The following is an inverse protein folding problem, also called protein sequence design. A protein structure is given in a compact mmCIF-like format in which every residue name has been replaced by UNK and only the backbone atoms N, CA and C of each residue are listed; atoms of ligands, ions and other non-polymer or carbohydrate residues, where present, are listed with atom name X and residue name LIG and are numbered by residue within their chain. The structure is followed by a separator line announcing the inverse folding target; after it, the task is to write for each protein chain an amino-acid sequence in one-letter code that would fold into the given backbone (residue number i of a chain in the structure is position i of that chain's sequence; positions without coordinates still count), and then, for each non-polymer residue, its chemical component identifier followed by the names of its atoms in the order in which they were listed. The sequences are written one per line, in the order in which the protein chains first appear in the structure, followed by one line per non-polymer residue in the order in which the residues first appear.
data_IF_929536622989
#
_entry.id   IF_929536622989
#
_cell.length_a   1.000
_cell.length_b   1.000
_cell.length_c   1.000
_cell.angle_alpha   90.00
_cell.angle_beta   90.00
_cell.angle_gamma   90.00
#
_symmetry.space_group_name_H-M   'P 1'
#
loop_
_entity.id
_entity.type
_entity.pdbx_description
1 polymer ?
#
# COMPACT_ATOMS: atom_id res chain seq x y z
N UNK A 1 -19.38 30.08 -28.25
CA UNK A 1 -20.15 31.32 -29.00
C UNK A 1 -18.88 31.93 -29.85
N UNK A 2 -19.78 31.46 -31.39
CA UNK A 2 -19.11 32.38 -32.44
C UNK A 2 -20.10 33.07 -33.06
N UNK A 3 -19.73 34.47 -33.71
CA UNK A 3 -20.70 35.15 -34.47
C UNK A 3 -20.93 34.84 -35.76
N UNK A 4 -22.31 34.84 -36.04
CA UNK A 4 -22.41 34.61 -37.57
C UNK A 4 -22.57 35.71 -38.11
N UNK A 5 -21.75 35.74 -39.20
CA UNK A 5 -21.59 37.01 -40.10
C UNK A 5 -23.33 37.15 -40.66
N UNK A 6 -23.15 38.16 -40.51
CA UNK A 6 -24.51 39.58 -40.66
C UNK A 6 -24.87 39.62 -41.98
N UNK A 7 -25.81 39.01 -42.85
CA UNK A 7 -26.61 39.06 -43.88
C UNK A 7 -26.79 41.24 -43.72
N UNK A 8 -26.67 41.82 -45.10
CA UNK A 8 -26.33 43.10 -44.18
C UNK A 8 -27.94 43.58 -44.37
N UNK A 9 -28.25 44.07 -43.41
CA UNK A 9 -30.23 44.25 -43.09
C UNK A 9 -30.56 43.63 -42.22
N UNK A 10 -30.10 42.67 -41.80
CA UNK A 10 -30.95 41.35 -41.10
C UNK A 10 -30.46 41.81 -39.20
N UNK A 11 -31.35 41.92 -38.39
CA UNK A 11 -31.23 42.09 -36.81
C UNK A 11 -30.17 41.04 -36.61
N UNK A 12 -28.67 41.21 -35.64
CA UNK A 12 -28.12 40.05 -35.25
C UNK A 12 -28.61 39.00 -34.47
N UNK A 13 -28.98 37.88 -34.78
CA UNK A 13 -29.53 36.22 -34.44
C UNK A 13 -28.23 35.64 -33.48
N UNK A 14 -27.59 36.16 -31.89
CA UNK A 14 -27.03 35.05 -31.24
C UNK A 14 -28.17 33.73 -31.37
N UNK A 15 -27.60 32.83 -32.18
CA UNK A 15 -28.16 31.30 -32.36
C UNK A 15 -27.17 30.12 -31.91
N UNK A 16 -27.39 29.75 -30.92
CA UNK A 16 -26.12 28.69 -30.93
C UNK A 16 -26.59 27.44 -31.02
N UNK A 17 -26.13 26.46 -31.80
CA UNK A 17 -26.56 25.55 -32.69
C UNK A 17 -26.55 23.86 -32.16
N UNK A 18 -27.52 23.34 -31.41
CA UNK A 18 -28.02 22.38 -30.91
C UNK A 18 -26.35 21.17 -30.39
N UNK A 19 -26.18 21.03 -32.27
CA UNK A 19 -24.75 20.36 -32.29
C UNK A 19 -23.43 20.78 -31.57
N UNK A 20 -23.62 22.03 -31.09
CA UNK A 20 -22.22 22.58 -30.69
C UNK A 20 -22.57 22.80 -29.60
N UNK A 21 -23.74 22.55 -28.98
CA UNK A 21 -24.45 22.60 -27.67
C UNK A 21 -23.48 21.59 -26.87
N UNK A 22 -24.49 20.49 -27.55
CA UNK A 22 -24.29 18.49 -27.64
C UNK A 22 -22.34 18.79 -27.56
N UNK A 23 -21.85 18.98 -28.25
CA UNK A 23 -20.32 18.65 -27.97
C UNK A 23 -19.82 19.49 -27.45
N UNK A 24 -19.93 20.74 -26.35
CA UNK A 24 -19.62 21.92 -25.89
C UNK A 24 -19.59 20.68 -24.89
N UNK A 25 -21.14 20.43 -23.96
CA UNK A 25 -21.57 19.80 -22.81
C UNK A 25 -20.82 18.27 -22.94
N UNK A 26 -20.62 17.79 -23.70
CA UNK A 26 -20.11 16.09 -23.96
C UNK A 26 -18.78 16.55 -23.61
N UNK A 27 -18.32 17.08 -24.06
CA UNK A 27 -16.59 17.65 -23.85
C UNK A 27 -16.25 18.10 -22.59
N UNK A 28 -17.22 19.15 -21.81
CA UNK A 28 -16.83 19.34 -20.66
C UNK A 28 -17.50 18.34 -19.26
N UNK A 29 -18.43 17.41 -19.77
CA UNK A 29 -18.44 16.32 -18.76
C UNK A 29 -17.59 15.13 -18.62
N UNK A 30 -17.23 14.98 -20.07
CA UNK A 30 -16.25 13.94 -19.62
C UNK A 30 -14.68 14.46 -19.69
N UNK A 31 -14.55 15.83 -20.06
CA UNK A 31 -13.06 16.65 -19.29
C UNK A 31 -12.91 16.39 -17.86
N UNK A 32 -14.05 17.05 -17.18
CA UNK A 32 -14.18 16.87 -15.32
C UNK A 32 -13.55 15.17 -15.12
N UNK A 33 -13.84 14.39 -15.37
CA UNK A 33 -13.78 13.27 -15.19
C UNK A 33 -12.85 12.41 -15.69
N UNK A 34 -11.95 13.05 -17.14
CA UNK A 34 -10.86 12.92 -17.98
C UNK A 34 -9.23 13.62 -16.90
N UNK A 35 -9.70 14.32 -16.23
CA UNK A 35 -8.80 15.39 -15.04
C UNK A 35 -8.34 14.78 -13.58
N UNK A 36 -9.49 13.76 -13.42
CA UNK A 36 -9.40 12.39 -12.37
C UNK A 36 -8.19 11.25 -12.56
N UNK A 37 -7.92 10.96 -14.45
CA UNK A 37 -6.83 10.10 -14.33
C UNK A 37 -7.46 8.41 -14.01
N UNK A 38 -8.67 8.21 -14.03
CA UNK A 38 -9.19 6.81 -13.43
C UNK A 38 -10.11 6.54 -13.73
N UNK A 39 -10.88 5.43 -14.15
CA UNK A 39 -12.07 4.62 -15.02
C UNK A 39 -12.94 4.19 -13.68
N UNK A 40 -14.02 4.68 -13.25
CA UNK A 40 -15.14 4.80 -11.88
C UNK A 40 -16.65 4.56 -12.40
N UNK A 41 -17.00 4.38 -11.63
CA UNK A 41 -18.48 4.05 -11.33
C UNK A 41 -18.92 5.50 -11.14
N UNK A 42 -20.13 6.48 -11.69
CA UNK A 42 -20.22 7.65 -11.29
C UNK A 42 -21.65 7.86 -10.97
N UNK A 43 -22.40 6.84 -11.29
CA UNK A 43 -23.84 6.44 -10.42
C UNK A 43 -24.65 5.52 -10.73
N UNK A 44 -25.43 4.81 -9.74
CA UNK A 44 -25.97 3.42 -10.12
C UNK A 44 -24.82 2.02 -9.78
N UNK A 45 -24.75 1.59 -10.50
CA UNK A 45 -24.25 0.25 -10.49
C UNK A 45 -24.18 -0.66 -9.28
N UNK A 46 -24.94 -0.26 -8.42
CA UNK A 46 -25.43 -0.97 -7.03
C UNK A 46 -24.80 -2.50 -6.99
N UNK A 47 -24.19 -2.91 -6.10
CA UNK A 47 -23.97 -4.59 -6.04
C UNK A 47 -24.82 -5.40 -5.27
N UNK A 48 -25.07 -6.28 -5.52
CA UNK A 48 -25.68 -7.24 -4.60
C UNK A 48 -24.67 -8.68 -4.90
N UNK A 49 -24.37 -9.09 -3.78
CA UNK A 49 -23.70 -10.24 -3.73
C UNK A 49 -24.63 -11.71 -3.64
N UNK A 50 -24.48 -12.41 -4.38
CA UNK A 50 -25.19 -13.51 -4.70
C UNK A 50 -24.88 -14.71 -2.86
N UNK A 51 -23.66 -14.62 -2.58
CA UNK A 51 -22.91 -15.30 -1.47
C UNK A 51 -22.28 -16.83 -1.90
N UNK A 52 -22.50 -16.61 -3.41
CA UNK A 52 -21.27 -17.81 -4.04
C UNK A 52 -20.29 -17.16 -5.04
N UNK A 53 -19.57 -16.32 -4.74
CA UNK A 53 -18.42 -15.53 -5.66
C UNK A 53 -18.76 -14.83 -6.32
N UNK A 54 -20.02 -15.04 -7.02
CA UNK A 54 -20.46 -13.81 -7.64
C UNK A 54 -21.87 -12.58 -7.65
N UNK A 55 -21.29 -11.33 -7.79
CA UNK A 55 -22.52 -10.32 -7.80
C UNK A 55 -23.56 -10.19 -8.95
N UNK A 56 -24.40 -9.40 -8.48
CA UNK A 56 -25.56 -8.70 -9.65
C UNK A 56 -25.00 -7.51 -9.48
N UNK A 57 -24.87 -6.78 -10.47
CA UNK A 57 -24.90 -5.13 -10.81
C UNK A 57 -25.73 -4.94 -11.27
N UNK A 58 -26.66 -3.74 -10.93
CA UNK A 58 -27.22 -3.09 -11.19
C UNK A 58 -27.08 -2.10 -12.59
N UNK A 59 -28.16 -1.47 -13.11
CA UNK A 59 -27.88 -0.71 -13.97
C UNK A 59 -27.60 0.91 -13.67
N UNK A 60 -26.69 1.67 -14.36
CA UNK A 60 -25.78 2.98 -13.62
C UNK A 60 -24.95 3.21 -14.96
N UNK A 61 -24.26 4.38 -14.89
CA UNK A 61 -23.10 5.58 -15.49
C UNK A 61 -21.98 5.10 -14.75
N UNK A 62 -21.15 4.82 -15.51
CA UNK A 62 -19.28 4.36 -16.01
C UNK A 62 -18.73 5.48 -16.38
N UNK A 63 -17.49 5.79 -16.23
CA UNK A 63 -16.59 6.60 -16.52
C UNK A 63 -15.22 5.79 -17.26
N UNK A 64 -15.22 4.98 -18.29
CA UNK A 64 -14.69 4.27 -18.95
C UNK A 64 -13.55 4.59 -20.25
N UNK A 65 -12.48 4.30 -20.42
CA UNK A 65 -11.81 4.95 -21.54
C UNK A 65 -11.90 6.38 -22.17
N UNK A 66 -11.98 7.23 -20.88
CA UNK A 66 -12.26 8.68 -21.65
C UNK A 66 -13.33 8.85 -21.90
N UNK A 67 -14.80 8.37 -21.40
CA UNK A 67 -16.08 8.84 -21.55
C UNK A 67 -17.08 8.16 -20.87
N UNK A 68 -17.96 8.86 -20.23
CA UNK A 68 -19.19 8.82 -19.55
C UNK A 68 -19.79 7.66 -20.50
N UNK A 69 -20.11 6.30 -20.32
CA UNK A 69 -20.97 5.41 -20.55
C UNK A 69 -21.96 4.60 -19.87
N UNK A 70 -23.70 4.91 -20.12
CA UNK A 70 -24.69 4.02 -19.61
C UNK A 70 -24.15 2.56 -19.97
N UNK A 71 -24.10 2.02 -18.23
CA UNK A 71 -24.69 0.56 -18.38
C UNK A 71 -25.91 -0.43 -17.60
N UNK A 72 -26.24 -0.93 -18.61
CA UNK A 72 -27.52 -1.64 -18.64
C UNK A 72 -27.68 -3.03 -17.54
N UNK A 73 -26.48 -2.79 -16.30
CA UNK A 73 -26.66 -4.14 -15.69
C UNK A 73 -26.28 -5.31 -15.95
N UNK A 74 -25.59 -6.02 -15.06
CA UNK A 74 -25.35 -7.55 -15.34
C UNK A 74 -25.87 -8.45 -14.10
N UNK A 75 -25.71 -9.81 -14.23
CA UNK A 75 -26.38 -10.89 -13.29
C UNK A 75 -24.97 -11.43 -13.28
N UNK A 76 -24.91 -12.42 -11.78
CA UNK A 76 -24.07 -13.51 -12.04
C UNK A 76 -22.12 -13.27 -12.60
N UNK A 77 -22.22 -12.38 -12.19
CA UNK A 77 -20.65 -12.28 -12.35
C UNK A 77 -19.49 -12.20 -11.26
N UNK A 78 -18.45 -12.63 -12.13
CA UNK A 78 -17.02 -13.43 -11.28
C UNK A 78 -17.26 -12.17 -10.47
N UNK A 79 -17.09 -12.25 -8.88
CA UNK A 79 -16.09 -10.95 -7.79
C UNK A 79 -14.71 -11.12 -8.27
N UNK A 80 -14.05 -11.84 -8.19
CA UNK A 80 -12.88 -12.56 -8.32
C UNK A 80 -11.88 -11.13 -8.42
N UNK A 81 -12.30 -10.34 -9.78
CA UNK A 81 -11.63 -9.28 -10.73
C UNK A 81 -11.35 -9.71 -11.65
N UNK A 82 -11.72 -10.98 -12.07
CA UNK A 82 -11.34 -11.16 -13.77
C UNK A 82 -12.20 -10.93 -15.08
N UNK A 83 -13.12 -10.23 -14.35
CA UNK A 83 -14.22 -9.21 -14.89
C UNK A 83 -13.90 -8.00 -14.81
N UNK A 84 -14.31 -7.09 -15.97
CA UNK A 84 -13.88 -5.69 -15.82
C UNK A 84 -15.24 -4.85 -16.51
N UNK A 85 -16.04 -3.56 -16.24
CA UNK A 85 -16.29 -2.88 -17.11
C UNK A 85 -16.04 -1.89 -18.00
N UNK A 86 -16.26 -2.22 -18.94
CA UNK A 86 -15.10 -1.50 -20.47
C UNK A 86 -15.82 -1.03 -21.54
N UNK A 87 -15.39 0.16 -22.26
CA UNK A 87 -16.21 0.68 -23.22
C UNK A 87 -16.55 -0.55 -24.18
N UNK A 88 -17.63 -0.70 -24.57
CA UNK A 88 -18.55 -1.22 -25.52
C UNK A 88 -18.53 -1.06 -26.84
N UNK A 89 -18.45 -1.73 -27.98
CA UNK A 89 -18.99 -1.66 -29.14
C UNK A 89 -20.02 -0.54 -29.32
N UNK A 90 -20.55 0.10 -30.85
CA UNK A 90 -22.07 0.42 -30.76
C UNK A 90 -23.30 -0.81 -30.78
N UNK A 91 -23.92 -1.17 -29.91
CA UNK A 91 -24.63 -1.55 -30.08
C UNK A 91 -26.06 -1.15 -30.82
N UNK A 92 -26.95 -1.83 -32.09
CA UNK A 92 -28.44 -1.96 -32.25
C UNK A 92 -29.40 -1.82 -31.50
N UNK A 93 -30.51 -0.78 -32.02
CA UNK A 93 -31.40 -0.81 -31.13
C UNK A 93 -32.22 -1.76 -31.02
N UNK A 94 -33.40 -2.47 -30.59
CA UNK A 94 -34.44 -3.69 -30.63
C UNK A 94 -34.89 -3.20 -32.45
N UNK A 95 -35.20 -4.45 -32.75
CA UNK A 95 -35.64 -3.75 -34.33
C UNK A 95 -36.87 -3.87 -33.92
N UNK A 96 -37.49 -2.11 -34.31
CA UNK A 96 -39.21 -2.22 -34.72
C UNK A 96 -39.43 -1.89 -36.00
N UNK A 97 -40.56 -2.56 -35.84
CA UNK A 97 -41.82 -2.84 -37.06
C UNK A 97 -41.97 -1.14 -37.68
N UNK A 98 -41.83 -1.11 -39.16
CA UNK A 98 -42.05 -0.33 -39.40
C UNK A 98 -43.66 0.02 -40.51
N UNK A 99 -44.53 0.54 -41.22
CA UNK A 99 -45.49 0.85 -41.81
C UNK A 99 -45.75 0.00 -42.58
N UNK A 100 -44.65 -0.68 -43.32
CA UNK A 100 -44.32 -1.09 -44.66
C UNK A 100 -43.79 -3.11 -44.46
N UNK A 101 -44.11 -2.85 -43.14
CA UNK A 101 -43.86 -4.67 -42.47
C UNK A 101 -42.66 -4.83 -42.18
N UNK A 102 -41.55 -3.92 -42.34
CA UNK A 102 -40.38 -3.97 -42.34
C UNK A 102 -40.03 -4.04 -41.17
N UNK A 103 -38.88 -5.04 -40.86
CA UNK A 103 -37.94 -5.14 -39.56
C UNK A 103 -36.94 -4.15 -39.61
N UNK A 104 -36.23 -3.13 -39.15
CA UNK A 104 -34.85 -2.28 -38.47
C UNK A 104 -34.58 -1.67 -37.43
N UNK A 105 -33.41 -1.79 -37.43
CA UNK A 105 -32.78 -1.06 -36.36
C UNK A 105 -32.91 0.20 -36.78
N UNK A 106 -33.33 1.21 -35.12
CA UNK A 106 -33.84 2.51 -35.61
C UNK A 106 -32.45 3.22 -34.77
N UNK A 107 -31.43 2.93 -34.06
CA UNK A 107 -30.44 3.74 -33.62
C UNK A 107 -29.13 2.67 -33.12
N UNK A 108 -28.27 3.05 -33.00
CA UNK A 108 -26.78 2.62 -32.48
C UNK A 108 -26.70 3.44 -31.67
N UNK A 109 -26.17 2.95 -30.14
CA UNK A 109 -25.69 3.25 -29.58
C UNK A 109 -24.53 3.05 -28.22
N UNK A 110 -23.54 3.08 -28.26
CA UNK A 110 -21.95 2.22 -27.38
C UNK A 110 -22.65 2.78 -26.01
N UNK A 111 -22.47 1.56 -24.90
CA UNK A 111 -22.68 1.44 -23.85
C UNK A 111 -21.59 0.38 -23.24
N UNK A 112 -21.47 1.15 -21.97
CA UNK A 112 -20.28 -0.13 -21.07
C UNK A 112 -20.78 -1.66 -20.92
N UNK A 113 -20.14 -2.19 -21.16
CA UNK A 113 -20.13 -3.83 -21.03
C UNK A 113 -19.37 -4.42 -20.35
N UNK A 114 -19.58 -5.68 -19.73
CA UNK A 114 -18.54 -6.53 -19.31
C UNK A 114 -17.93 -7.25 -19.93
N UNK A 115 -16.09 -7.07 -19.78
CA UNK A 115 -15.66 -7.75 -20.54
C UNK A 115 -14.27 -8.53 -19.42
N UNK A 116 -14.08 -9.68 -20.33
CA UNK A 116 -12.41 -10.55 -19.34
C UNK A 116 -11.72 -9.33 -18.85
N UNK A 117 -11.32 -8.60 -17.68
CA UNK A 117 -10.41 -8.18 -16.99
C UNK A 117 -8.66 -8.05 -18.36
N UNK A 118 -8.47 -7.62 -18.91
CA UNK A 118 -7.18 -7.47 -19.55
C UNK A 118 -6.63 -6.03 -18.67
N UNK A 119 -5.25 -6.42 -18.57
CA UNK A 119 -4.35 -6.08 -17.50
C UNK A 119 -4.08 -4.25 -17.71
N UNK A 120 -5.02 -4.02 -18.89
CA UNK A 120 -5.03 -2.27 -19.34
C UNK A 120 -5.37 -1.57 -18.57
N UNK A 121 -4.94 -0.40 -18.19
CA UNK A 121 -5.42 1.08 -17.28
C UNK A 121 -6.56 1.31 -17.96
N UNK A 122 -7.55 0.82 -18.49
CA UNK A 122 -9.15 1.26 -18.92
C UNK A 122 -10.45 0.52 -18.53
N UNK A 123 -10.17 -0.13 -17.34
CA UNK A 123 -11.41 -0.88 -17.11
C UNK A 123 -11.66 -0.63 -15.14
N UNK A 124 -12.64 -0.66 -15.12
CA UNK A 124 -13.20 -0.60 -13.35
C UNK A 124 -13.53 -2.22 -13.50
N UNK A 125 -12.38 -3.20 -12.54
CA UNK A 125 -12.25 -3.94 -12.04
C UNK A 125 -13.63 -4.63 -11.11
N UNK A 126 -14.63 -5.89 -11.69
CA UNK A 126 -15.62 -6.18 -11.13
C UNK A 126 -15.11 -7.07 -9.34
N UNK A 127 -15.04 -6.52 -8.00
CA UNK A 127 -14.64 -7.16 -7.23
C UNK A 127 -16.15 -7.46 -5.91
N UNK A 128 -15.75 -7.68 -4.75
CA UNK A 128 -17.15 -7.40 -3.93
C UNK A 128 -17.12 -5.78 -3.57
N UNK A 129 -17.02 -4.89 -4.21
CA UNK A 129 -17.11 -3.66 -4.00
C UNK A 129 -16.91 -2.76 -5.85
N UNK A 130 -17.66 -1.87 -6.33
CA UNK A 130 -16.75 -1.02 -7.66
C UNK A 130 -16.40 0.17 -6.84
N UNK A 131 -14.92 0.69 -7.95
CA UNK A 131 -14.54 1.95 -7.56
C UNK A 131 -15.63 3.06 -8.25
N UNK A 132 -16.07 3.57 -6.85
CA UNK A 132 -17.08 4.92 -6.97
C UNK A 132 -16.08 6.10 -6.50
N UNK A 133 -17.46 7.44 -7.64
CA UNK A 133 -16.16 8.46 -7.19
C UNK A 133 -16.56 9.24 -5.64
N UNK A 134 -17.19 8.51 -4.98
CA UNK A 134 -16.48 8.33 -3.28
C UNK A 134 -15.20 7.98 -2.61
N UNK A 135 -14.93 6.25 -3.20
CA UNK A 135 -14.29 6.23 -2.90
C UNK A 135 -13.22 6.75 -3.88
N UNK A 136 -12.81 7.11 -4.61
CA UNK A 136 -12.12 7.82 -5.49
C UNK A 136 -11.94 9.21 -4.53
N UNK A 137 -12.58 10.08 -3.97
CA UNK A 137 -12.56 11.01 -2.83
C UNK A 137 -11.41 11.17 -2.07
N UNK A 138 -12.23 9.54 -0.98
CA UNK A 138 -11.76 9.51 0.21
C UNK A 138 -9.98 8.92 0.16
N UNK A 139 -9.90 8.02 -1.03
CA UNK A 139 -8.37 7.67 -1.76
C UNK A 139 -7.25 8.96 -1.76
N UNK A 140 -8.23 10.05 -2.17
CA UNK A 140 -7.46 11.02 -3.10
C UNK A 140 -6.87 12.28 -1.60
N UNK A 141 -8.14 12.22 -0.52
CA UNK A 141 -7.75 13.18 0.53
C UNK A 141 -6.95 12.42 1.46
N UNK A 142 -6.88 11.10 1.31
CA UNK A 142 -6.02 10.23 2.07
C UNK A 142 -4.66 10.41 1.44
N UNK A 143 -4.43 10.88 0.27
CA UNK A 143 -3.14 10.70 -0.46
C UNK A 143 -2.48 12.00 -0.29
N UNK A 144 -2.85 13.60 -0.03
CA UNK A 144 -2.48 14.33 0.55
C UNK A 144 -1.29 14.14 1.69
N UNK A 145 -0.53 13.03 1.83
CA UNK A 145 0.18 13.45 3.02
C UNK A 145 1.59 13.89 2.61
N UNK A 146 2.13 14.50 3.17
CA UNK A 146 3.65 14.78 3.19
C UNK A 146 4.94 13.54 2.69
N UNK A 147 5.44 14.02 1.28
CA UNK A 147 6.74 12.75 1.13
C UNK A 147 7.09 12.11 2.08
N UNK A 148 7.63 10.92 2.43
CA UNK A 148 8.14 10.81 3.74
C UNK A 148 7.32 10.81 4.88
N UNK A 149 5.73 10.93 5.37
CA UNK A 149 5.09 10.24 5.82
C UNK A 149 5.32 8.62 5.90
N UNK A 150 5.53 8.14 7.17
CA UNK A 150 5.58 7.01 7.59
C UNK A 150 4.28 6.58 8.50
N UNK A 151 3.48 5.31 8.12
CA UNK A 151 2.37 4.60 9.25
C UNK A 151 2.91 3.24 9.22
N UNK A 152 2.58 3.05 10.70
CA UNK A 152 2.36 1.67 10.94
C UNK A 152 1.04 0.95 11.09
N UNK A 153 0.54 -0.15 10.04
CA UNK A 153 -0.88 -0.58 10.16
C UNK A 153 -0.85 -1.99 10.95
N UNK A 154 -1.79 -2.17 11.45
CA UNK A 154 -1.70 -3.87 12.11
C UNK A 154 -2.57 -4.38 11.25
N UNK A 155 -2.74 -5.82 10.99
CA UNK A 155 -3.74 -6.03 10.01
C UNK A 155 -4.57 -7.39 10.43
N UNK A 156 -5.55 -6.80 10.45
CA UNK A 156 -6.87 -7.66 11.53
C UNK A 156 -7.07 -8.65 10.20
N UNK A 157 -7.34 -8.44 9.15
CA UNK A 157 -8.03 -9.67 7.80
C UNK A 157 -7.17 -10.00 7.67
N UNK A 158 -5.95 -10.20 7.51
CA UNK A 158 -5.28 -10.86 6.13
C UNK A 158 -4.82 -10.25 4.93
N UNK A 159 -6.03 -9.28 4.55
CA UNK A 159 -5.76 -8.64 3.11
C UNK A 159 -4.63 -7.69 2.93
N UNK A 160 -4.08 -6.91 3.97
CA UNK A 160 -3.15 -5.76 3.65
C UNK A 160 -2.45 -5.68 2.53
N UNK A 161 -1.51 -7.19 2.84
CA UNK A 161 -0.54 -6.98 1.59
C UNK A 161 -0.87 -6.62 0.16
N UNK A 162 -2.22 -7.84 0.19
CA UNK A 162 -3.11 -7.52 -1.44
C UNK A 162 -2.89 -5.71 -1.69
N UNK A 163 -2.42 -4.84 -0.78
CA UNK A 163 -2.83 -3.74 -1.78
C UNK A 163 -1.23 -3.59 -2.57
N UNK A 164 -0.07 -4.34 -1.97
CA UNK A 164 0.96 -3.65 -3.13
C UNK A 164 1.08 -5.03 -3.83
N UNK A 165 1.95 -4.47 -5.26
CA UNK A 165 2.72 -5.36 -5.61
C UNK A 165 3.99 -6.04 -4.85
N UNK A 166 4.90 -7.24 -5.79
CA UNK A 166 6.13 -7.79 -5.21
C UNK A 166 6.90 -6.46 -5.29
N UNK A 167 7.04 -5.56 -5.66
CA UNK A 167 8.13 -4.71 -5.00
C UNK A 167 7.77 -4.06 -3.74
N UNK A 168 6.55 -4.10 -3.94
CA UNK A 168 6.11 -3.56 -2.22
C UNK A 168 5.35 -2.03 -2.39
N UNK A 169 5.25 -1.42 -4.22
CA UNK A 169 4.33 -0.62 -4.39
C UNK A 169 2.48 -0.40 -4.55
N UNK A 170 2.18 0.18 -3.66
CA UNK A 170 1.02 0.42 -3.55
C UNK A 170 0.10 0.47 -4.82
N UNK A 171 -0.98 -0.41 -5.26
CA UNK A 171 -1.43 -1.11 -6.40
C UNK A 171 -3.09 -0.59 -6.48
N UNK A 172 -3.24 -0.20 -5.34
CA UNK A 172 -4.75 0.40 -5.24
C UNK A 172 -4.81 1.56 -5.11
N UNK A 173 -6.28 2.28 -5.37
CA UNK A 173 -5.86 3.80 -5.80
C UNK A 173 -5.77 4.69 -4.54
N UNK A 174 -6.24 3.83 -2.91
CA UNK A 174 -6.19 4.16 -1.22
C UNK A 174 -4.89 4.48 -1.37
N UNK A 175 -3.63 3.10 -1.79
CA UNK A 175 -2.30 3.11 -1.28
C UNK A 175 -1.19 3.71 -2.56
N UNK A 176 -2.00 4.46 -3.38
CA UNK A 176 -1.21 4.94 -4.58
C UNK A 176 -0.34 5.88 -3.96
N UNK A 177 0.90 5.76 -4.57
CA UNK A 177 1.96 6.77 -3.95
C UNK A 177 2.03 6.13 -2.48
N UNK A 178 2.20 5.40 -1.93
CA UNK A 178 2.94 4.42 -0.78
C UNK A 178 3.54 3.48 -1.05
N UNK A 179 5.01 2.81 -0.56
CA UNK A 179 5.49 1.87 -0.66
C UNK A 179 5.25 1.19 0.62
N UNK A 180 5.48 -0.08 0.75
CA UNK A 180 5.85 -0.97 1.89
C UNK A 180 7.13 -0.30 2.37
N UNK A 181 7.26 -0.16 3.95
CA UNK A 181 8.54 -0.17 4.15
C UNK A 181 9.85 -1.22 4.46
N UNK A 182 9.83 -1.34 2.95
CA UNK A 182 11.01 -2.71 2.69
C UNK A 182 11.95 -2.32 1.86
N UNK A 183 13.19 -2.71 1.84
CA UNK A 183 14.11 -2.89 1.00
C UNK A 183 14.21 -2.63 -0.38
N UNK A 184 12.73 -2.51 -1.22
CA UNK A 184 12.71 -2.28 -2.71
C UNK A 184 11.76 -1.12 -2.56
N UNK A 185 11.91 -0.46 -1.61
CA UNK A 185 11.83 0.92 -1.93
C UNK A 185 12.22 1.81 -2.38
N UNK A 186 12.83 1.66 -2.86
CA UNK A 186 13.77 3.00 -3.63
C UNK A 186 14.68 3.61 -2.06
N UNK A 187 14.85 2.60 -1.22
CA UNK A 187 15.33 3.19 0.24
C UNK A 187 16.90 2.43 -0.09
N UNK A 188 17.63 3.29 -0.08
CA UNK A 188 19.23 2.50 0.07
C UNK A 188 19.45 1.56 0.85
N UNK A 189 18.62 1.38 2.07
CA UNK A 189 18.87 0.19 3.28
C UNK A 189 17.61 -0.25 3.55
N UNK A 190 17.81 -1.59 4.15
CA UNK A 190 16.94 -2.59 4.26
C UNK A 190 16.09 -1.58 5.73
N UNK A 191 15.22 -1.28 5.80
CA UNK A 191 14.52 -0.73 7.31
C UNK A 191 13.63 -1.86 7.96
N UNK A 192 13.07 -3.01 7.44
CA UNK A 192 12.81 -3.96 8.00
C UNK A 192 12.98 -4.53 9.17
N UNK A 193 12.29 -4.62 10.53
CA UNK A 193 12.72 -4.95 11.28
C UNK A 193 13.11 -4.33 12.43
N UNK A 194 13.13 -3.00 12.18
CA UNK A 194 13.90 -1.88 12.88
C UNK A 194 13.00 -0.34 13.17
N UNK A 195 13.16 -0.85 14.55
CA UNK A 195 12.73 0.53 15.20
C UNK A 195 13.05 2.08 15.13
N UNK A 196 12.34 2.95 14.56
CA UNK A 196 12.81 4.12 14.72
C UNK A 196 13.32 5.06 15.11
N UNK A 197 14.21 5.49 15.56
CA UNK A 197 14.96 6.61 16.63
C UNK A 197 14.90 8.06 15.64
N UNK A 198 14.69 9.10 16.43
CA UNK A 198 15.29 10.64 15.97
C UNK A 198 16.62 10.78 15.87
N UNK A 199 16.65 11.62 14.20
CA UNK A 199 18.19 12.18 13.69
C UNK A 199 18.61 13.33 14.84
N UNK A 200 19.85 13.34 14.90
CA UNK A 200 20.28 14.29 16.79
C UNK A 200 21.21 13.88 17.02
N UNK A 201 21.81 14.45 17.99
CA UNK A 201 22.50 14.32 19.45
C UNK A 201 22.29 14.39 20.50
N UNK A 202 22.33 12.99 20.96
CA UNK A 202 22.10 13.04 22.69
C UNK A 202 23.14 12.12 23.65
N UNK A 203 23.33 13.00 24.72
CA UNK A 203 24.22 12.78 26.17
C UNK A 203 23.78 11.66 26.61
N UNK A 204 23.79 10.44 26.91
CA UNK A 204 23.44 9.58 28.10
C UNK A 204 23.90 10.68 29.43
N UNK A 205 23.21 10.60 30.72
CA UNK A 205 22.75 11.11 31.92
C UNK A 205 23.83 10.69 32.33
N UNK A 206 23.65 8.96 32.45
CA UNK A 206 24.42 8.01 33.43
C UNK A 206 25.78 7.85 32.98
N UNK A 207 26.48 7.55 31.57
CA UNK A 207 27.45 7.26 30.91
C UNK A 207 28.42 8.40 30.98
N UNK A 208 27.40 9.57 30.38
CA UNK A 208 28.41 10.83 29.84
C UNK A 208 28.54 10.46 28.30
N UNK A 209 28.72 9.48 27.44
CA UNK A 209 28.77 9.29 26.32
C UNK A 209 27.83 10.12 25.14
N UNK A 210 28.25 10.51 24.77
CA UNK A 210 27.52 11.25 23.13
C UNK A 210 27.14 10.12 22.23
N UNK A 211 26.15 10.15 21.74
CA UNK A 211 25.75 9.63 20.54
C UNK A 211 25.03 10.43 19.31
N UNK A 212 25.63 10.21 17.83
CA UNK A 212 25.31 11.13 16.76
C UNK A 212 24.06 9.94 16.01
N UNK A 213 23.55 10.67 15.40
CA UNK A 213 22.35 10.14 14.52
C UNK A 213 22.07 10.78 13.46
N UNK A 214 22.47 10.23 12.02
CA UNK A 214 22.68 11.07 10.82
C UNK A 214 21.24 10.22 10.34
N UNK A 215 20.87 11.22 9.23
CA UNK A 215 19.47 10.75 8.31
C UNK A 215 20.02 9.50 7.72
N UNK A 216 19.55 8.20 8.27
CA UNK A 216 19.49 6.80 7.24
C UNK A 216 20.62 6.37 7.76
N UNK A 217 21.10 6.98 8.73
CA UNK A 217 22.06 5.60 9.91
C UNK A 217 21.08 4.41 10.39
N UNK A 218 21.69 3.43 10.79
CA UNK A 218 20.96 2.25 11.51
C UNK A 218 21.77 1.13 11.99
N UNK A 219 21.65 0.98 13.07
CA UNK A 219 22.46 -0.02 14.16
C UNK A 219 21.33 -1.29 14.71
N UNK A 220 22.31 -1.74 16.05
CA UNK A 220 21.30 -2.29 17.25
C UNK A 220 21.23 -3.64 16.56
N UNK A 221 21.80 -4.83 17.66
CA UNK A 221 22.24 -6.29 17.43
C UNK A 221 20.69 -6.74 17.87
N UNK A 222 20.26 -8.17 16.80
CA UNK A 222 18.98 -9.19 18.27
C UNK A 222 19.87 -9.70 18.84
N UNK A 223 20.55 -10.54 18.68
CA UNK A 223 21.38 -11.18 19.84
C UNK A 223 23.21 -10.24 20.25
N UNK A 224 23.18 -10.59 21.71
CA UNK A 224 24.09 -10.49 21.90
C UNK A 224 25.56 -11.16 22.90
N UNK A 225 26.67 -11.37 22.43
CA UNK A 225 27.27 -12.47 22.96
C UNK A 225 28.19 -11.79 24.07
N UNK A 226 28.31 -11.41 25.76
CA UNK A 226 29.07 -10.90 26.56
C UNK A 226 30.06 -11.23 26.04
N UNK A 227 31.41 -10.08 26.15
CA UNK A 227 32.57 -9.98 25.75
C UNK A 227 33.36 -10.10 27.52
N UNK A 228 34.49 -10.02 27.24
CA UNK A 228 35.39 -10.03 28.32
C UNK A 228 35.28 -8.63 29.08
N UNK A 229 35.58 -7.65 28.42
CA UNK A 229 35.37 -6.23 28.54
C UNK A 229 34.31 -5.89 29.16
N UNK A 230 33.17 -6.53 28.78
CA UNK A 230 31.65 -6.03 30.00
C UNK A 230 31.56 -7.07 31.09
N UNK A 231 32.41 -8.05 31.45
CA UNK A 231 32.23 -8.36 32.46
C UNK A 231 32.99 -7.27 33.69
N UNK A 232 32.24 -7.44 34.69
CA UNK A 232 32.41 -6.54 35.87
C UNK A 232 33.60 -7.74 36.73
N UNK A 233 34.94 -6.71 36.79
CA UNK A 233 36.00 -7.18 38.01
C UNK A 233 35.58 -7.86 39.04
N UNK A 234 35.97 -8.91 38.96
CA UNK A 234 35.54 -10.09 39.99
C UNK A 234 36.31 -10.67 40.63
N UNK A 235 36.67 -11.04 42.17
CA UNK A 235 38.14 -12.27 42.39
C UNK A 235 37.21 -12.84 43.41
N UNK A 236 37.71 -14.47 43.46
CA UNK A 236 37.23 -15.50 44.15
C UNK A 236 38.78 -15.76 45.10
N UNK A 237 38.10 -16.15 46.84
CA UNK A 237 39.25 -16.29 47.63
C UNK A 237 38.79 -17.61 47.47
N UNK A 238 39.59 -18.89 47.66
CA UNK A 238 39.89 -20.23 47.98
C UNK A 238 40.87 -21.26 48.84
N UNK A 239 40.87 -21.63 49.48
CA UNK A 239 41.70 -22.21 50.33
C UNK A 239 42.08 -23.64 49.91
N UNK A 240 43.20 -23.74 49.70
CA UNK A 240 43.86 -25.18 48.63
C UNK A 240 45.02 -25.47 50.40
N UNK A 241 44.03 -26.44 50.83
CA UNK A 241 44.73 -27.90 52.06
C UNK A 241 46.06 -28.54 51.23
N UNK A 242 47.28 -28.18 51.09
CA UNK A 242 48.54 -29.06 50.75
C UNK A 242 48.44 -29.98 51.76
N UNK A 243 48.04 -31.14 51.47
CA UNK A 243 48.90 -32.06 52.86
C UNK A 243 50.04 -32.25 52.25
N UNK A 244 51.43 -32.09 53.02
CA UNK A 244 52.39 -32.36 53.22
C UNK A 244 52.23 -33.98 54.07
N UNK A 245 53.25 -34.75 52.82
CA UNK A 245 53.36 -36.03 53.30
C UNK A 245 54.48 -35.73 54.62
N UNK A 246 53.50 -36.72 55.62
CA UNK A 246 54.23 -36.46 56.95
C UNK A 246 55.46 -37.47 56.75
N UNK A 247 56.70 -36.91 56.87
CA UNK A 247 58.15 -37.32 57.88
C UNK A 247 58.60 -36.65 58.31
N UNK A 248 57.95 -36.03 59.60
CA UNK A 248 58.93 -35.36 60.58
C UNK A 248 59.68 -34.59 60.54
N UNK A 249 59.84 -32.99 60.54
CA UNK A 249 60.45 -32.18 61.60
C UNK A 249 60.06 -30.64 61.31
N UNK A 250 59.91 -30.49 62.62
CA UNK A 250 59.38 -28.82 63.13
C UNK A 250 60.26 -28.27 62.21
N UNK A 251 59.87 -27.79 60.84
CA UNK A 251 59.72 -26.49 60.37
C UNK A 251 58.25 -26.09 60.01
N UNK A 252 58.40 -25.15 60.11
CA UNK A 252 56.82 -24.33 59.44
C UNK A 252 56.85 -24.09 57.98
N UNK A 253 56.17 -25.13 57.65
CA UNK A 253 55.16 -25.13 56.38
C UNK A 253 55.17 -24.05 55.78
N UNK A 254 56.14 -23.74 54.70
CA UNK A 254 55.95 -22.81 53.48
C UNK A 254 54.34 -23.16 52.81
N UNK A 255 53.54 -21.87 53.07
CA UNK A 255 52.29 -22.40 51.98
C UNK A 255 52.81 -21.48 50.79
N UNK A 256 53.25 -22.25 49.79
CA UNK A 256 53.58 -21.57 48.70
C UNK A 256 51.74 -21.75 48.07
N UNK A 257 51.02 -20.78 48.03
CA UNK A 257 49.94 -19.64 47.41
C UNK A 257 49.81 -20.26 46.04
N UNK A 258 49.68 -20.69 45.54
CA UNK A 258 49.60 -21.42 43.89
C UNK A 258 48.54 -21.25 43.60
N UNK A 259 48.28 -20.40 42.58
CA UNK A 259 47.24 -19.50 41.52
C UNK A 259 46.55 -20.58 40.71
N UNK A 260 45.53 -21.13 41.09
CA UNK A 260 44.96 -22.51 40.57
C UNK A 260 44.10 -21.41 39.42
N UNK A 261 43.65 -21.97 38.71
CA UNK A 261 42.66 -21.53 37.81
C UNK A 261 41.51 -22.44 37.87
N UNK A 262 40.11 -22.53 38.01
CA UNK A 262 39.09 -22.96 38.17
C UNK A 262 39.01 -23.47 36.74
N UNK A 263 38.31 -24.59 36.15
CA UNK A 263 38.04 -24.73 34.99
C UNK A 263 36.85 -23.63 34.43
N UNK A 264 36.34 -23.61 32.86
CA UNK A 264 35.36 -22.55 32.88
C UNK A 264 34.47 -23.26 32.62
N UNK A 265 33.26 -22.58 33.28
CA UNK A 265 31.71 -22.50 33.67
C UNK A 265 30.73 -21.54 32.81
N UNK A 266 29.96 -22.35 31.76
CA UNK A 266 28.97 -21.07 30.69
C UNK A 266 29.45 -21.91 29.73
N UNK A 267 27.65 -20.92 28.62
CA UNK A 267 27.44 -21.23 27.17
C UNK A 267 28.68 -21.00 26.18
N UNK A 268 28.47 -19.60 26.64
CA UNK A 268 29.39 -18.67 25.91
C UNK A 268 28.37 -18.58 24.46
N UNK A 269 26.76 -18.74 24.42
CA UNK A 269 26.09 -18.19 23.73
C UNK A 269 25.22 -17.26 23.63
N UNK A 270 24.98 -16.33 22.60
CA UNK A 270 24.44 -15.49 22.61
C UNK A 270 23.06 -15.03 23.34
N UNK A 271 22.42 -14.07 23.47
CA UNK A 271 21.43 -13.78 24.18
C UNK A 271 20.58 -12.85 23.56
N UNK A 272 19.11 -12.99 23.66
CA UNK A 272 18.31 -12.37 23.00
C UNK A 272 18.51 -10.88 24.13
N UNK A 273 18.62 -9.71 22.08
CA UNK A 273 18.54 -8.42 22.89
C UNK A 273 17.37 -7.59 22.49
N UNK A 274 16.41 -8.36 22.37
CA UNK A 274 15.58 -7.88 21.53
C UNK A 274 14.26 -8.07 22.89
N UNK A 275 13.83 -6.38 22.84
CA UNK A 275 12.67 -6.13 24.20
C UNK A 275 11.22 -6.62 23.33
N UNK A 276 10.27 -6.80 23.97
CA UNK A 276 9.38 -7.54 23.85
C UNK A 276 8.44 -6.60 22.86
N UNK A 277 7.94 -7.33 21.50
CA UNK A 277 8.06 -6.45 20.52
C UNK A 277 6.68 -6.98 19.46
N UNK A 278 5.82 -6.07 19.06
CA UNK A 278 4.65 -6.63 18.27
C UNK A 278 5.44 -6.30 16.64
N UNK A 279 5.05 -7.12 15.95
CA UNK A 279 5.49 -6.90 14.60
C UNK A 279 4.22 -6.25 13.72
N UNK A 280 4.24 -5.11 13.13
CA UNK A 280 3.23 -4.75 11.96
C UNK A 280 3.92 -4.36 11.07
N UNK A 281 2.86 -4.09 9.84
CA UNK A 281 3.01 -3.89 7.96
C UNK A 281 3.41 -2.35 8.72
N UNK A 282 5.20 -1.50 8.18
CA UNK A 282 5.15 -0.18 7.87
C UNK A 282 5.12 0.02 6.32
N UNK A 283 4.27 1.39 6.31
CA UNK A 283 4.59 2.21 4.81
C UNK A 283 5.08 3.65 5.34
N UNK A 284 5.85 3.89 4.10
CA UNK A 284 6.20 5.04 3.59
C UNK A 284 5.57 5.93 1.94
N UNK A 285 5.09 7.09 2.44
CA UNK A 285 4.87 7.68 1.52
C UNK A 285 5.42 8.31 0.50
N UNK A 286 5.69 8.11 -0.79
CA UNK A 286 7.18 8.36 -1.80
C UNK A 286 6.51 9.47 -3.55
N UNK A 287 5.34 9.48 -2.92
CA UNK A 287 4.54 10.42 -4.01
C UNK A 287 4.14 11.39 -3.22
#
# INVERSE_FOLDING_TARGET
MKELLTLQGGYPREMDYLLNLQAELYTMSNGLFAGLGVDMVLSGCALVDNGNGTVNIAAGLVYVAGEALRFDGANNIPADGSKALAKGGYVSSDQKTFGDGSQKNVYREAKAVIVNAAGTIAEVKVKTSLYDLKQYIQDAVQSFEVKGTIKDIYDFDGTFPGNFDASGLGVTPRWNGWHLFNRNAGLSTNPEGRTLITVGSFTDPVTGKEYDYDHGDFGGEAEHKLTIAEMPSHSHKFGKTVGGGDYGDNSHNQKTDENQNTGSTGGDQAHNNMMPYLAVYRVIKIV
#
